data_IF_384335949849
#
_entry.id   IF_384335949849
#
_cell.length_a   1.000
_cell.length_b   1.000
_cell.length_c   1.000
_cell.angle_alpha   90.00
_cell.angle_beta   90.00
_cell.angle_gamma   90.00
#
_symmetry.space_group_name_H-M   'P 1'
#
loop_
_entity.id
_entity.type
_entity.pdbx_description
1 polymer ?
#
# COMPACT_ATOMS: atom_id res chain seq x y z
N UNK A 1 -53.25 4.50 23.88
CA UNK A 1 -52.09 4.50 22.40
C UNK A 1 -50.54 5.21 22.16
N UNK A 2 -50.07 4.53 22.68
CA UNK A 2 -48.52 5.33 23.10
C UNK A 2 -47.63 5.20 21.28
N UNK A 3 -47.69 5.72 20.97
CA UNK A 3 -46.85 5.27 19.29
C UNK A 3 -45.20 5.10 19.84
N UNK A 4 -44.89 4.18 19.53
CA UNK A 4 -43.43 3.84 19.43
C UNK A 4 -42.49 4.03 18.49
N UNK A 5 -42.03 5.45 18.63
CA UNK A 5 -40.17 5.96 17.55
C UNK A 5 -39.49 4.77 17.67
N UNK A 6 -39.16 4.30 16.66
CA UNK A 6 -38.23 3.63 16.32
C UNK A 6 -36.82 4.50 16.28
N UNK A 7 -35.81 4.68 16.89
CA UNK A 7 -34.40 5.46 16.66
C UNK A 7 -33.75 4.31 16.05
N UNK A 8 -33.97 5.00 14.67
CA UNK A 8 -32.98 4.89 13.93
C UNK A 8 -31.77 4.98 14.23
N UNK A 9 -31.01 4.28 14.59
CA UNK A 9 -29.53 4.92 15.16
C UNK A 9 -28.74 5.22 13.50
N UNK A 10 -28.02 6.07 13.21
CA UNK A 10 -27.45 6.28 12.18
C UNK A 10 -26.45 5.31 12.16
N UNK A 11 -26.36 3.96 10.85
CA UNK A 11 -25.04 3.48 11.10
C UNK A 11 -24.24 4.15 10.53
N UNK A 12 -23.03 4.79 11.21
CA UNK A 12 -21.52 5.06 11.34
C UNK A 12 -20.96 4.38 10.00
N UNK A 13 -20.58 5.31 8.99
CA UNK A 13 -19.67 4.83 7.60
C UNK A 13 -18.86 3.86 8.35
N UNK A 14 -18.79 2.56 8.38
CA UNK A 14 -17.49 1.38 9.07
C UNK A 14 -16.23 2.16 8.21
N UNK A 15 -15.58 2.78 9.36
CA UNK A 15 -14.21 3.37 8.87
C UNK A 15 -13.30 2.58 8.02
N UNK A 16 -12.70 2.51 6.98
CA UNK A 16 -11.73 1.68 6.50
C UNK A 16 -10.13 2.29 7.09
N UNK A 17 -9.93 0.79 8.28
CA UNK A 17 -8.67 0.83 8.92
C UNK A 17 -7.49 0.83 8.38
N UNK A 18 -6.49 1.79 8.92
CA UNK A 18 -5.13 2.06 8.46
C UNK A 18 -4.31 1.10 9.30
N UNK A 19 -4.05 0.04 8.26
CA UNK A 19 -3.12 -1.23 8.62
C UNK A 19 -1.67 -1.05 8.55
N UNK A 20 -0.82 -1.54 9.69
CA UNK A 20 0.47 -1.84 8.98
C UNK A 20 1.06 -2.23 7.48
N UNK A 21 0.61 -2.88 7.06
CA UNK A 21 -0.04 -3.75 5.85
C UNK A 21 -0.31 -2.42 4.64
N UNK A 22 -0.83 -1.69 4.62
CA UNK A 22 -1.66 -0.86 4.04
C UNK A 22 -0.72 0.32 4.12
N UNK A 23 -0.38 0.83 4.90
CA UNK A 23 0.87 2.23 5.21
C UNK A 23 1.85 1.54 4.65
N UNK A 24 2.73 0.51 4.65
CA UNK A 24 3.82 0.18 3.69
C UNK A 24 3.44 -0.27 2.07
N UNK A 25 2.67 -0.32 1.97
CA UNK A 25 2.12 -0.31 0.52
C UNK A 25 2.18 1.29 -0.03
N UNK A 26 1.58 2.04 1.14
CA UNK A 26 1.44 3.67 0.45
C UNK A 26 2.86 4.41 0.24
N UNK A 27 3.60 3.91 1.21
CA UNK A 27 4.88 3.89 0.72
C UNK A 27 5.70 3.79 0.00
N UNK A 28 5.26 2.19 -0.82
CA UNK A 28 5.99 1.50 -1.42
C UNK A 28 5.61 2.22 -3.15
N UNK A 29 4.43 2.71 -3.04
CA UNK A 29 3.55 3.51 -4.20
C UNK A 29 4.27 4.76 -4.23
N UNK A 30 4.34 5.86 -3.44
CA UNK A 30 5.04 6.78 -3.08
C UNK A 30 6.13 6.80 -3.69
N UNK A 31 7.14 6.09 -2.86
CA UNK A 31 9.07 5.99 -3.26
C UNK A 31 8.53 5.28 -4.80
N UNK A 32 7.74 4.70 -5.32
CA UNK A 32 7.22 4.53 -6.75
C UNK A 32 7.42 5.69 -8.00
N UNK A 33 6.67 6.86 -7.03
CA UNK A 33 6.07 7.62 -7.97
C UNK A 33 7.44 8.67 -7.80
N UNK A 34 8.52 8.57 -6.77
CA UNK A 34 9.49 9.42 -6.56
C UNK A 34 10.45 9.17 -7.33
N UNK A 35 10.44 7.76 -7.67
CA UNK A 35 11.62 7.05 -8.53
C UNK A 35 11.17 7.37 -9.97
N UNK A 36 10.00 7.35 -10.25
CA UNK A 36 10.00 7.85 -11.58
C UNK A 36 10.19 9.16 -12.38
N UNK A 37 9.77 10.20 -11.35
CA UNK A 37 10.51 11.39 -11.25
C UNK A 37 11.89 11.70 -11.28
N UNK A 38 12.52 11.24 -10.91
CA UNK A 38 13.94 10.35 -10.66
C UNK A 38 15.06 10.84 -12.14
N UNK A 39 15.85 11.46 -12.10
CA UNK A 39 16.76 11.97 -13.28
C UNK A 39 17.40 10.01 -13.86
N UNK A 40 17.25 9.16 -12.35
CA UNK A 40 18.07 7.46 -13.34
C UNK A 40 16.79 7.33 -13.76
N UNK A 41 15.99 7.06 -13.71
CA UNK A 41 14.58 6.67 -14.64
C UNK A 41 14.46 7.03 -15.85
N UNK A 42 14.59 8.86 -15.96
CA UNK A 42 14.57 9.45 -17.08
C UNK A 42 15.96 8.96 -17.96
N UNK A 43 16.95 8.55 -17.50
CA UNK A 43 18.16 8.52 -18.30
C UNK A 43 18.48 6.63 -18.71
N UNK A 44 17.06 5.66 -18.00
CA UNK A 44 17.19 4.77 -18.79
C UNK A 44 16.96 4.47 -20.53
N UNK A 45 17.93 4.15 -21.20
CA UNK A 45 17.88 4.20 -22.38
C UNK A 45 17.04 2.63 -23.20
N UNK A 46 17.33 1.44 -21.71
CA UNK A 46 16.42 0.45 -22.44
C UNK A 46 14.78 1.16 -22.27
N UNK A 47 14.22 1.44 -22.88
CA UNK A 47 12.55 1.53 -23.18
C UNK A 47 11.56 0.31 -22.92
N UNK A 48 12.48 -0.78 -22.99
CA UNK A 48 11.78 -2.10 -22.48
C UNK A 48 11.60 -2.11 -21.78
N UNK A 49 13.03 -2.26 -20.49
CA UNK A 49 13.08 -2.57 -19.38
C UNK A 49 12.19 -1.25 -18.52
N UNK A 50 12.02 -0.45 -19.33
CA UNK A 50 11.26 0.62 -18.28
C UNK A 50 9.79 0.00 -18.52
N UNK A 51 9.42 -0.34 -19.68
CA UNK A 51 8.17 -0.61 -19.68
C UNK A 51 7.49 -1.65 -18.73
N UNK A 52 8.49 -3.06 -18.96
CA UNK A 52 8.84 -3.82 -17.62
C UNK A 52 8.26 -3.23 -16.46
N UNK A 53 9.35 -2.58 -15.43
CA UNK A 53 9.22 -1.94 -14.72
C UNK A 53 8.04 -1.21 -14.17
N UNK A 54 7.33 -0.81 -15.15
CA UNK A 54 6.13 0.28 -15.04
C UNK A 54 4.89 -1.00 -15.15
N UNK A 55 4.83 -2.00 -16.21
CA UNK A 55 4.06 -2.91 -16.37
C UNK A 55 3.88 -3.68 -14.74
N UNK A 56 5.01 -4.20 -13.98
CA UNK A 56 5.35 -5.01 -12.95
C UNK A 56 4.79 -4.43 -12.02
N UNK A 57 5.21 -3.28 -11.83
CA UNK A 57 4.85 -2.04 -10.57
C UNK A 57 3.48 -2.20 -10.73
N UNK A 58 2.96 -2.23 -11.51
CA UNK A 58 1.49 -1.86 -11.36
C UNK A 58 0.80 -3.03 -10.90
N UNK A 59 1.01 -3.94 -11.83
CA UNK A 59 0.75 -5.38 -11.61
C UNK A 59 0.58 -5.82 -9.91
N UNK A 60 1.46 -5.46 -9.17
CA UNK A 60 2.17 -5.63 -7.70
C UNK A 60 1.19 -4.68 -7.16
N UNK A 61 1.23 -3.43 -7.11
CA UNK A 61 0.44 -2.46 -6.56
C UNK A 61 -1.02 -2.90 -6.45
N UNK A 62 -1.70 -3.42 -7.63
CA UNK A 62 -2.79 -4.14 -7.95
C UNK A 62 -3.15 -5.15 -6.90
N UNK A 63 -2.36 -5.89 -6.82
CA UNK A 63 -2.53 -7.23 -6.25
C UNK A 63 -2.48 -6.65 -4.86
N UNK A 64 -1.62 -6.26 -4.25
CA UNK A 64 -1.36 -5.37 -2.90
C UNK A 64 -2.36 -5.27 -2.37
N UNK A 65 -2.72 -4.29 -3.42
CA UNK A 65 -4.51 -3.70 -2.82
C UNK A 65 -5.65 -4.42 -3.01
N UNK A 66 -5.45 -5.60 -3.99
CA UNK A 66 -6.82 -6.73 -3.51
C UNK A 66 -6.26 -7.82 -2.07
N UNK A 67 -5.46 -8.24 -2.07
CA UNK A 67 -4.98 -9.12 -1.62
C UNK A 67 -4.79 -9.16 0.00
N UNK A 68 -5.69 -9.89 1.05
CA UNK A 68 -5.62 -9.52 2.27
C UNK A 68 -4.34 -9.02 3.13
N UNK A 69 -3.79 -8.57 3.86
CA UNK A 69 -2.59 -7.91 4.51
C UNK A 69 -1.55 -8.62 4.54
N UNK A 70 -0.65 -8.68 4.17
CA UNK A 70 0.58 -9.78 4.11
C UNK A 70 1.56 -9.17 5.81
N UNK A 71 2.42 -9.66 5.95
CA UNK A 71 3.83 -9.72 6.62
C UNK A 71 4.33 -9.10 5.84
N UNK A 72 5.44 -8.22 6.64
CA UNK A 72 6.04 -7.41 6.02
C UNK A 72 7.37 -8.45 5.15
N UNK A 73 7.93 -9.25 6.06
CA UNK A 73 8.38 -10.52 5.66
C UNK A 73 7.91 -11.02 3.89
N UNK A 74 6.51 -11.19 3.84
CA UNK A 74 5.57 -11.73 2.71
C UNK A 74 6.24 -10.67 1.39
N UNK A 75 6.00 -9.26 1.66
CA UNK A 75 6.17 -7.81 1.32
C UNK A 75 7.22 -7.92 0.14
N UNK A 76 8.45 -8.13 1.36
CA UNK A 76 9.79 -8.00 0.96
C UNK A 76 10.11 -9.18 0.10
N UNK A 77 9.46 -10.54 0.53
CA UNK A 77 10.19 -11.82 -0.71
C UNK A 77 9.03 -11.70 -1.52
N UNK A 78 7.88 -10.57 -2.15
CA UNK A 78 7.75 -10.30 -3.27
C UNK A 78 8.03 -9.57 -3.86
N UNK A 79 8.49 -8.28 -3.31
CA UNK A 79 9.21 -7.36 -4.18
C UNK A 79 11.21 -7.75 -4.86
N UNK A 80 11.36 -8.58 -3.89
CA UNK A 80 12.74 -9.33 -4.26
C UNK A 80 12.58 -10.55 -4.78
N UNK A 81 11.64 -11.22 -5.38
CA UNK A 81 10.67 -12.21 -6.26
C UNK A 81 11.50 -12.19 -7.64
N UNK A 82 11.55 -13.43 -8.26
CA UNK A 82 11.93 -13.17 -9.73
C UNK A 82 10.73 -12.90 -10.64
N UNK A 83 9.76 -12.91 -9.44
CA UNK A 83 8.02 -12.81 -10.23
C UNK A 83 7.66 -11.29 -10.95
N UNK A 84 8.49 -10.40 -10.38
CA UNK A 84 8.08 -9.05 -10.95
C UNK A 84 9.32 -8.56 -11.10
N UNK A 85 9.61 -7.74 -11.92
CA UNK A 85 10.99 -6.69 -12.36
C UNK A 85 10.88 -5.81 -11.89
N UNK A 86 11.54 -5.51 -10.24
CA UNK A 86 10.74 -4.25 -9.71
C UNK A 86 12.22 -3.50 -9.29
N UNK A 87 12.46 -2.14 -9.90
CA UNK A 87 13.93 -1.08 -9.98
C UNK A 87 14.50 -1.71 -8.09
N UNK A 88 15.90 -2.07 -7.97
CA UNK A 88 16.26 -2.23 -6.42
C UNK A 88 16.21 -0.75 -5.98
N UNK A 89 15.89 0.68 -6.39
CA UNK A 89 16.08 1.88 -6.04
C UNK A 89 15.05 2.29 -4.81
N UNK A 90 13.87 1.60 -5.62
CA UNK A 90 12.54 1.75 -4.74
C UNK A 90 12.55 0.36 -3.22
N UNK A 91 12.84 -0.69 -3.69
CA UNK A 91 12.79 -1.43 -2.56
C UNK A 91 13.86 -1.14 -1.24
N UNK A 92 14.86 -0.74 -1.59
CA UNK A 92 15.72 0.52 -1.19
C UNK A 92 15.54 1.52 -0.23
N UNK A 93 14.89 2.23 -1.03
CA UNK A 93 13.63 3.13 -0.70
C UNK A 93 13.13 2.71 -0.21
N UNK A 94 11.90 2.06 0.06
CA UNK A 94 10.90 1.34 1.30
C UNK A 94 11.76 0.58 2.31
N UNK A 95 12.81 0.00 2.35
CA UNK A 95 13.35 -0.43 3.41
C UNK A 95 13.94 0.97 4.27
N UNK A 96 14.53 1.85 3.68
CA UNK A 96 14.93 3.34 4.16
C UNK A 96 13.65 3.67 5.31
N UNK A 97 12.52 4.04 3.93
CA UNK A 97 11.58 4.73 4.83
C UNK A 97 11.00 3.96 5.53
N UNK A 98 11.18 2.91 5.74
CA UNK A 98 10.56 2.04 6.60
C UNK A 98 11.20 1.84 8.37
N UNK A 99 12.51 1.95 7.88
CA UNK A 99 13.67 1.93 9.09
C UNK A 99 13.43 3.30 9.34
N UNK A 100 13.69 4.60 9.01
CA UNK A 100 13.36 5.51 9.21
C UNK A 100 11.56 6.05 10.21
N UNK A 101 10.61 5.43 9.55
CA UNK A 101 9.66 5.24 10.25
C UNK A 101 9.60 4.76 11.53
N UNK A 102 10.59 3.60 12.00
CA UNK A 102 9.88 2.81 12.85
C UNK A 102 11.21 4.38 14.05
N UNK A 103 12.09 4.75 13.56
CA UNK A 103 13.26 5.34 14.40
C UNK A 103 12.85 6.76 14.35
N UNK A 104 11.89 7.68 13.65
CA UNK A 104 11.80 9.03 13.60
C UNK A 104 10.02 9.07 14.13
N UNK A 105 9.39 8.06 14.43
CA UNK A 105 8.18 8.02 15.31
C UNK A 105 7.16 8.51 14.46
N UNK A 106 5.99 9.42 15.27
CA UNK A 106 5.24 9.65 14.48
C UNK A 106 5.13 11.17 14.02
N UNK A 107 6.42 11.82 13.73
CA UNK A 107 7.13 12.89 13.00
C UNK A 107 6.70 12.69 11.45
N UNK A 108 7.73 11.64 11.38
CA UNK A 108 8.26 10.53 9.94
C UNK A 108 6.77 10.29 9.49
N UNK A 109 5.53 9.75 10.24
CA UNK A 109 4.33 9.50 9.77
C UNK A 109 3.92 10.16 9.09
N UNK A 110 3.79 11.74 9.94
CA UNK A 110 3.04 12.73 9.29
C UNK A 110 3.75 12.84 7.76
N UNK A 111 4.75 13.37 8.17
CA UNK A 111 5.80 13.64 6.93
C UNK A 111 5.81 12.89 5.48
N UNK A 112 5.44 11.32 6.08
CA UNK A 112 4.95 10.72 4.71
C UNK A 112 3.63 10.92 4.27
N UNK A 113 2.34 11.15 4.69
CA UNK A 113 1.42 11.81 4.52
C UNK A 113 1.60 13.11 4.10
N UNK A 114 1.94 14.31 4.15
CA UNK A 114 2.38 15.44 4.14
C UNK A 114 2.83 15.49 2.13
N UNK A 115 3.71 14.11 2.25
CA UNK A 115 4.23 13.81 0.93
C UNK A 115 3.18 13.50 0.14
N UNK A 116 2.17 12.09 0.29
CA UNK A 116 1.90 11.81 -0.51
C UNK A 116 0.00 12.86 -0.78
N UNK A 117 0.10 13.88 0.00
CA UNK A 117 -1.02 14.65 -0.57
C UNK A 117 -0.01 15.66 -1.72
N UNK A 118 1.00 16.46 -1.55
CA UNK A 118 2.05 16.61 -2.36
C UNK A 118 1.58 16.02 -4.06
N UNK A 119 2.39 15.16 -3.91
CA UNK A 119 2.01 14.00 -4.72
C UNK A 119 0.52 13.96 -5.75
N UNK A 120 -0.61 14.00 -5.10
CA UNK A 120 -1.88 14.16 -5.19
C UNK A 120 -2.33 15.61 -5.54
N UNK A 121 -1.50 16.63 -5.04
CA UNK A 121 -2.52 17.99 -5.47
C UNK A 121 -1.56 18.28 -6.40
N UNK A 122 -0.77 17.90 -7.67
CA UNK A 122 -0.34 18.46 -8.96
C UNK A 122 -1.63 18.26 -10.07
N UNK A 123 -2.13 19.76 -10.18
CA UNK A 123 -3.43 20.01 -11.16
C UNK A 123 -2.88 19.18 -12.81
N UNK A 124 -4.16 18.40 -13.31
CA UNK A 124 -4.10 18.19 -14.69
C UNK A 124 -3.98 18.60 -15.46
N UNK A 125 -4.46 20.19 -14.97
CA UNK A 125 -4.25 21.54 -16.13
C UNK A 125 -2.64 22.24 -16.94
N UNK A 126 -1.49 21.50 -15.95
CA UNK A 126 -0.04 21.75 -16.59
C UNK A 126 0.04 20.73 -17.93
N UNK A 127 -0.68 20.88 -18.34
CA UNK A 127 -0.74 19.91 -19.77
C UNK A 127 -0.70 20.39 -20.74
N UNK A 128 0.33 22.04 -20.26
CA UNK A 128 1.17 22.57 -21.94
C UNK A 128 2.52 22.05 -21.89
N UNK A 129 2.86 21.39 -22.82
CA UNK A 129 4.35 21.38 -22.84
C UNK A 129 5.27 20.43 -22.13
N UNK A 130 5.57 19.15 -22.14
CA UNK A 130 6.74 18.88 -21.85
C UNK A 130 7.31 18.45 -20.79
N UNK A 131 7.19 19.12 -19.63
CA UNK A 131 7.40 18.85 -18.51
C UNK A 131 6.86 18.31 -17.29
N UNK A 132 5.41 18.15 -17.36
CA UNK A 132 4.42 17.78 -16.33
C UNK A 132 3.24 16.66 -16.90
N UNK A 133 4.18 15.90 -17.62
CA UNK A 133 2.75 14.81 -18.24
C UNK A 133 2.68 13.72 -16.92
N UNK A 134 3.76 13.13 -15.56
CA UNK A 134 4.68 12.19 -15.85
C UNK A 134 3.33 11.90 -14.32
N UNK A 135 3.19 13.28 -13.73
CA UNK A 135 2.22 13.05 -11.56
C UNK A 135 0.81 12.26 -12.04
N UNK A 136 0.56 13.03 -13.15
CA UNK A 136 -0.96 12.72 -13.58
C UNK A 136 -0.84 12.29 -14.42
N UNK A 137 0.12 10.67 -14.89
CA UNK A 137 -0.28 9.56 -16.01
C UNK A 137 -0.11 8.46 -14.74
N UNK A 138 0.38 8.69 -13.77
CA UNK A 138 1.22 7.37 -12.61
C UNK A 138 -0.05 6.72 -12.42
N UNK A 139 -1.16 7.66 -11.54
CA UNK A 139 -1.87 7.34 -11.32
C UNK A 139 -3.06 8.63 -11.95
N UNK A 140 -4.05 8.46 -12.92
CA UNK A 140 -4.69 9.15 -13.07
C UNK A 140 -5.64 9.47 -11.70
N UNK A 141 -6.06 10.68 -11.54
CA UNK A 141 -6.55 10.52 -10.24
C UNK A 141 -8.14 9.85 -9.96
N UNK A 142 -8.52 9.33 -11.02
CA UNK A 142 -9.76 8.71 -11.31
C UNK A 142 -9.49 6.87 -11.56
N UNK A 143 -7.91 6.05 -11.70
CA UNK A 143 -7.48 5.09 -11.11
C UNK A 143 -7.23 4.64 -10.12
N UNK A 144 -7.74 3.23 -10.19
CA UNK A 144 -7.80 2.47 -8.76
C UNK A 144 -6.70 2.81 -7.61
N UNK A 145 -5.47 3.00 -7.87
CA UNK A 145 -4.41 3.19 -7.19
C UNK A 145 -4.54 5.00 -6.54
N UNK A 146 -5.06 6.17 -7.15
CA UNK A 146 -5.35 7.11 -7.46
C UNK A 146 -6.28 7.27 -6.02
N UNK A 147 -7.63 6.52 -6.72
CA UNK A 147 -8.52 6.84 -5.41
C UNK A 147 -8.13 6.02 -4.15
N UNK A 148 -7.26 4.65 -3.99
CA UNK A 148 -6.40 4.47 -3.04
C UNK A 148 -5.98 5.27 -2.03
N UNK A 149 -4.68 6.01 -2.63
CA UNK A 149 -4.41 7.07 -1.96
C UNK A 149 -5.44 8.08 -1.39
N UNK A 150 -5.82 8.59 -2.50
CA UNK A 150 -6.90 9.79 -1.83
C UNK A 150 -7.88 9.15 -0.77
N UNK A 151 -8.31 7.97 -0.69
CA UNK A 151 -9.34 7.13 0.63
C UNK A 151 -7.96 7.34 1.64
N UNK A 152 -6.87 7.00 1.49
CA UNK A 152 -5.82 6.55 2.57
C UNK A 152 -5.64 8.26 3.28
N UNK A 153 -5.31 8.99 2.38
CA UNK A 153 -5.37 10.55 2.70
C UNK A 153 -6.20 11.06 3.82
N UNK A 154 -7.35 11.07 3.28
CA UNK A 154 -8.68 11.41 3.63
C UNK A 154 -9.05 10.59 5.02
N UNK A 155 -8.91 9.51 4.92
CA UNK A 155 -8.98 8.59 6.66
C UNK A 155 -7.88 9.16 7.10
N UNK A 156 -6.54 9.26 6.97
CA UNK A 156 -5.48 9.55 7.89
C UNK A 156 -6.01 10.88 8.44
N UNK A 157 -6.22 11.98 7.73
CA UNK A 157 -6.52 13.27 8.54
C UNK A 157 -7.89 13.18 9.39
N UNK A 158 -8.74 12.46 8.95
CA UNK A 158 -9.66 11.78 10.15
C UNK A 158 -9.24 11.02 11.29
N UNK A 159 -8.32 10.37 11.42
CA UNK A 159 -7.75 10.12 12.39
C UNK A 159 -7.37 11.40 14.01
N UNK A 160 -8.60 10.55 14.96
CA UNK A 160 -7.84 11.70 16.37
C UNK A 160 -6.75 11.21 16.46
N UNK A 161 -5.92 12.07 17.24
CA UNK A 161 -4.18 11.32 17.49
C UNK A 161 -4.17 9.80 18.77
N UNK A 162 -5.06 9.73 19.66
CA UNK A 162 -5.06 8.17 20.03
C UNK A 162 -5.05 7.24 18.70
N UNK A 163 -6.30 7.30 17.93
CA UNK A 163 -6.07 6.47 16.60
C UNK A 163 -4.99 6.56 15.98
N UNK A 164 -4.11 7.79 15.62
CA UNK A 164 -2.39 7.91 14.98
C UNK A 164 -1.91 7.29 15.41
N UNK A 165 -1.66 7.07 16.73
CA UNK A 165 -0.38 6.72 17.48
C UNK A 165 -0.99 5.15 17.80
N UNK A 166 -2.28 4.79 18.21
CA UNK A 166 -2.65 3.35 17.53
C UNK A 166 -1.93 2.68 16.43
N UNK A 167 -2.06 3.56 15.20
CA UNK A 167 -1.60 2.71 13.78
C UNK A 167 -0.29 2.94 14.14
N UNK A 168 0.71 3.64 14.48
CA UNK A 168 2.31 3.63 14.89
C UNK A 168 2.36 2.57 15.79
N UNK A 169 1.75 2.50 16.45
CA UNK A 169 2.00 1.28 17.52
C UNK A 169 2.01 -0.31 16.70
N UNK A 170 0.83 -0.36 15.91
CA UNK A 170 0.65 -1.55 15.53
C UNK A 170 1.65 -1.70 14.23
N UNK A 171 2.38 -0.32 13.74
CA UNK A 171 3.59 -0.81 12.94
C UNK A 171 4.43 -0.98 13.34
N UNK A 172 5.14 -0.38 14.63
CA UNK A 172 6.52 -0.37 15.82
C UNK A 172 6.14 -2.49 15.95
N UNK A 173 4.86 -2.89 16.19
CA UNK A 173 4.73 -4.24 16.32
C UNK A 173 5.14 -5.03 15.21
N UNK A 174 4.68 -4.60 14.48
CA UNK A 174 4.91 -5.20 12.68
C UNK A 174 6.21 -4.96 12.36
N UNK A 175 7.01 -4.12 12.19
CA UNK A 175 8.27 -3.89 12.22
C UNK A 175 8.99 -4.97 12.84
N UNK A 176 8.78 -4.85 13.91
CA UNK A 176 9.53 -5.48 15.32
C UNK A 176 9.77 -7.13 14.89
N UNK A 177 8.58 -7.90 14.38
CA UNK A 177 8.49 -9.18 14.09
C UNK A 177 9.11 -9.33 12.83
N UNK A 178 8.93 -8.53 11.97
CA UNK A 178 9.73 -8.93 10.67
C UNK A 178 11.70 -8.49 10.87
N UNK A 179 12.36 -7.97 11.77
CA UNK A 179 13.28 -7.57 12.33
C UNK A 179 13.52 -8.76 13.00
N UNK A 180 12.73 -9.59 14.15
CA UNK A 180 12.96 -10.63 14.71
C UNK A 180 12.96 -12.21 13.67
N UNK A 181 12.03 -12.45 12.25
CA UNK A 181 12.04 -12.78 11.66
C UNK A 181 13.38 -12.91 10.35
N UNK A 182 13.48 -12.03 10.49
CA UNK A 182 15.48 -11.96 9.48
C UNK A 182 16.49 -12.19 10.54
N UNK A 183 16.49 -12.14 11.49
CA UNK A 183 17.27 -12.65 12.57
C UNK A 183 17.22 -13.95 12.47
N UNK A 184 16.47 -14.86 12.27
CA UNK A 184 15.85 -16.31 12.72
C UNK A 184 15.93 -16.52 11.25
N UNK A 185 15.66 -16.05 10.06
CA UNK A 185 15.75 -16.57 9.22
C UNK A 185 17.01 -16.52 8.20
N UNK A 186 18.27 -15.72 8.92
CA UNK A 186 19.66 -15.80 8.32
C UNK A 186 20.23 -17.47 8.85
N UNK A 187 19.51 -18.55 9.58
CA UNK A 187 20.23 -19.30 9.67
C UNK A 187 19.04 -21.46 9.13
N UNK A 188 18.60 -20.85 8.23
CA UNK A 188 17.88 -21.63 7.13
C UNK A 188 17.43 -21.32 6.18
N UNK A 189 18.21 -21.72 5.28
CA UNK A 189 17.81 -21.66 3.65
C UNK A 189 16.42 -22.73 3.12
N UNK A 190 15.63 -21.84 2.49
CA UNK A 190 14.94 -22.90 1.24
C UNK A 190 14.03 -23.34 2.05
N UNK A 191 12.72 -23.10 1.92
CA UNK A 191 11.50 -23.95 1.18
C UNK A 191 10.76 -23.14 0.07
N UNK A 192 10.72 -24.00 -0.98
CA UNK A 192 9.11 -24.03 -1.44
C UNK A 192 7.89 -23.53 -1.00
N UNK A 193 7.64 -22.35 -1.75
CA UNK A 193 6.47 -21.73 -1.43
C UNK A 193 5.39 -21.54 -2.28
N UNK A 194 4.40 -22.23 -2.31
CA UNK A 194 3.30 -22.99 -2.66
C UNK A 194 2.32 -22.87 -1.25
N UNK A 195 2.39 -22.90 -0.15
CA UNK A 195 1.17 -23.00 1.24
C UNK A 195 0.82 -21.43 1.29
N UNK A 196 -0.51 -20.70 0.93
CA UNK A 196 -0.88 -19.54 0.90
C UNK A 196 -2.34 -19.64 2.04
N UNK A 197 -2.12 -20.63 2.57
CA UNK A 197 -3.64 -21.15 3.04
C UNK A 197 -3.52 -21.22 4.79
N UNK A 198 -2.90 -20.21 5.65
CA UNK A 198 -2.86 -20.11 6.78
C UNK A 198 -2.20 -18.96 7.29
N UNK A 199 -3.42 -18.00 7.37
CA UNK A 199 -3.65 -16.52 8.29
C UNK A 199 -5.09 -16.23 8.23
N UNK A 200 -5.57 -16.74 9.02
CA UNK A 200 -7.46 -16.66 9.21
C UNK A 200 -7.48 -15.07 9.82
N UNK A 201 -6.95 -14.14 10.14
CA UNK A 201 -7.41 -13.56 11.55
C UNK A 201 -7.29 -11.87 11.15
N UNK A 202 -6.84 -11.43 9.83
CA UNK A 202 -6.96 -9.89 9.20
C UNK A 202 -7.58 -9.94 8.16
N UNK A 203 -9.01 -9.51 8.16
CA UNK A 203 -9.34 -9.36 6.45
C UNK A 203 -9.84 -8.36 6.82
N UNK A 204 -9.83 -7.23 6.16
CA UNK A 204 -10.26 -6.05 5.16
C UNK A 204 -11.65 -6.12 4.92
N UNK A 205 -13.01 -5.22 5.25
CA UNK A 205 -14.11 -5.83 4.72
C UNK A 205 -14.22 -6.01 3.45
N UNK A 206 -13.56 -5.06 2.51
CA UNK A 206 -13.25 -5.03 0.90
C UNK A 206 -12.94 -6.57 0.80
N UNK A 207 -11.36 -7.11 1.15
CA UNK A 207 -11.32 -8.60 0.88
C UNK A 207 -12.29 -9.90 1.61
N UNK A 208 -12.75 -9.43 2.33
CA UNK A 208 -13.90 -10.05 3.09
C UNK A 208 -15.34 -10.44 2.20
N UNK A 209 -15.70 -9.05 1.41
CA UNK A 209 -16.85 -9.18 0.80
C UNK A 209 -16.08 -9.19 -1.09
N UNK A 210 -14.77 -9.40 -1.32
CA UNK A 210 -14.28 -9.98 -2.61
C UNK A 210 -14.48 -11.52 -2.03
N UNK A 211 -13.84 -12.11 -0.85
CA UNK A 211 -13.85 -13.46 -0.75
C UNK A 211 -15.48 -14.35 -0.95
N UNK A 212 -16.68 -13.36 -0.22
CA UNK A 212 -17.25 -13.51 -0.17
C UNK A 212 -18.11 -13.56 -1.63
N UNK A 213 -18.26 -12.81 -2.60
CA UNK A 213 -18.23 -12.82 -3.42
C UNK A 213 -17.60 -13.93 -4.58
N UNK A 214 -16.41 -14.79 -4.38
CA UNK A 214 -15.62 -15.38 -5.16
C UNK A 214 -16.15 -16.52 -4.61
N UNK A 215 -16.75 -17.02 -3.50
CA UNK A 215 -17.27 -18.37 -3.04
C UNK A 215 -18.88 -18.49 -3.27
N UNK A 216 -19.40 -17.48 -3.95
CA UNK A 216 -20.80 -17.22 -4.32
C UNK A 216 -21.18 -17.68 -5.94
N UNK A 217 -19.66 -18.12 -6.21
CA UNK A 217 -19.84 -19.53 -7.58
C UNK A 217 -19.72 -20.32 -7.15
N UNK A 218 -20.32 -21.17 -6.85
CA UNK A 218 -20.45 -22.94 -6.76
C UNK A 218 -21.28 -23.76 -8.26
N UNK A 219 -20.13 -23.67 -9.01
CA UNK A 219 -20.28 -25.08 -10.41
C UNK A 219 -22.03 -25.05 -10.65
N UNK A 220 -22.20 -24.95 -11.65
CA UNK A 220 -23.48 -25.02 -12.60
C UNK A 220 -22.80 -25.82 -13.38
N UNK A 221 -22.69 -27.20 -13.12
CA UNK A 221 -21.95 -28.20 -14.28
C UNK A 221 -23.38 -29.54 -13.13
#
# INVERSE_FOLDING_TARGET
MAANKEVRTPKKPQAETITPHKLSVTILIRNYCMYRESDEYKNIEDKALCCKHRRDMCVLILRLLQSPDLSLSKLQDLLTSSKYVIPSEVVESLDKDLHDLYSGGIGFLLDIVESLEKIMAVPDSSLNESKSLMIGSVFAKTSIVGHYIRRFAVYFDKLTFSEMTAVYENFQKYYEQWQKNFIKHGKTQEKDMDVWADNKETWSRRQAELFIATQDHPVTN
#
